data_IF_720833465223
#
_entry.id   IF_720833465223
#
_cell.length_a   1.000
_cell.length_b   1.000
_cell.length_c   1.000
_cell.angle_alpha   90.00
_cell.angle_beta   90.00
_cell.angle_gamma   90.00
#
_symmetry.space_group_name_H-M   'P 1'
#
loop_
_entity.id
_entity.type
_entity.pdbx_description
1 polymer ?
2 polymer ?
#
loop_
_entity_poly.entity_id
_entity_poly.type
_entity_poly.pdbx_seq_one_letter_code
_entity_poly.pdbx_strand_id
2 'polyribonucleotide' 'AAAAAAAAAA' ?
#
# COMPACT_ATOMS: atom_id res chain seq x y z
N UNK A 21 17.60 -15.23 -7.48
CA UNK A 21 18.14 -16.07 -6.42
C UNK A 21 17.52 -15.69 -5.07
N UNK A 22 16.71 -16.60 -4.52
CA UNK A 22 16.02 -16.31 -3.27
C UNK A 22 17.00 -16.23 -2.09
N UNK A 23 18.14 -16.90 -2.20
CA UNK A 23 19.11 -16.91 -1.10
C UNK A 23 19.70 -15.53 -0.87
N UNK A 24 20.30 -14.93 -1.92
CA UNK A 24 20.78 -13.56 -1.82
C UNK A 24 19.66 -12.59 -1.47
N UNK A 25 18.43 -12.88 -1.89
CA UNK A 25 17.31 -12.00 -1.59
C UNK A 25 17.05 -11.97 -0.09
N UNK A 26 16.92 -13.14 0.55
CA UNK A 26 16.69 -13.14 1.99
C UNK A 26 17.91 -12.63 2.74
N UNK A 27 19.11 -12.85 2.22
CA UNK A 27 20.31 -12.25 2.81
C UNK A 27 20.21 -10.73 2.79
N UNK A 28 19.91 -10.16 1.62
CA UNK A 28 19.85 -8.72 1.46
C UNK A 28 18.71 -8.11 2.28
N UNK A 29 17.58 -8.82 2.41
CA UNK A 29 16.47 -8.28 3.16
C UNK A 29 16.76 -8.34 4.66
N UNK A 30 17.43 -9.40 5.11
CA UNK A 30 17.93 -9.40 6.47
C UNK A 30 18.87 -8.23 6.74
N UNK A 31 19.79 -7.98 5.81
CA UNK A 31 20.72 -6.86 5.94
C UNK A 31 19.97 -5.54 6.03
N UNK A 32 19.04 -5.30 5.11
CA UNK A 32 18.37 -4.01 5.07
C UNK A 32 17.53 -3.78 6.32
N UNK A 33 16.82 -4.80 6.78
CA UNK A 33 15.99 -4.61 7.97
C UNK A 33 16.87 -4.48 9.22
N UNK A 34 18.02 -5.14 9.23
CA UNK A 34 18.96 -4.93 10.33
C UNK A 34 19.44 -3.49 10.36
N UNK A 35 19.78 -2.95 9.18
CA UNK A 35 20.17 -1.56 9.07
C UNK A 35 19.07 -0.63 9.54
N UNK A 36 17.83 -0.95 9.15
CA UNK A 36 16.68 -0.17 9.61
C UNK A 36 16.61 -0.18 11.14
N UNK A 37 16.77 -1.36 11.74
CA UNK A 37 16.72 -1.44 13.19
C UNK A 37 17.81 -0.62 13.86
N UNK A 38 19.02 -0.66 13.31
CA UNK A 38 20.13 0.07 13.90
C UNK A 38 19.90 1.58 13.80
N UNK A 39 19.55 2.05 12.61
CA UNK A 39 19.20 3.46 12.42
C UNK A 39 18.05 3.85 13.34
N UNK A 40 17.17 2.86 13.58
CA UNK A 40 16.01 3.10 14.47
C UNK A 40 16.57 3.43 15.85
N UNK A 41 17.30 2.51 16.43
CA UNK A 41 17.92 2.67 17.75
C UNK A 41 18.57 4.04 17.87
N UNK A 42 19.46 4.37 16.93
CA UNK A 42 20.21 5.62 17.06
C UNK A 42 19.30 6.84 16.97
N UNK A 43 18.58 6.96 15.83
CA UNK A 43 17.66 8.06 15.60
C UNK A 43 16.84 8.37 16.84
N UNK A 44 16.35 7.34 17.52
CA UNK A 44 15.68 7.58 18.79
C UNK A 44 16.66 8.17 19.79
N UNK A 45 17.81 7.51 19.98
CA UNK A 45 18.67 7.81 21.11
C UNK A 45 19.06 9.27 21.17
N UNK A 46 19.18 9.94 20.02
CA UNK A 46 19.52 11.35 20.10
C UNK A 46 18.52 12.12 20.97
N UNK A 47 17.27 12.22 20.51
CA UNK A 47 16.24 12.94 21.24
C UNK A 47 15.81 12.22 22.51
N UNK A 48 16.33 11.01 22.74
CA UNK A 48 16.16 10.29 23.99
C UNK A 48 14.69 10.10 24.34
N UNK A 49 14.02 9.27 23.56
CA UNK A 49 12.72 8.75 23.96
C UNK A 49 12.91 7.43 24.70
N UNK A 50 12.25 7.30 25.86
CA UNK A 50 12.33 6.06 26.62
C UNK A 50 11.72 4.91 25.81
N UNK A 51 12.27 3.70 26.01
CA UNK A 51 12.11 2.64 25.01
C UNK A 51 10.66 2.16 24.90
N UNK A 52 9.91 2.18 25.99
CA UNK A 52 8.47 1.92 25.86
C UNK A 52 7.87 2.92 24.86
N UNK A 53 8.11 4.22 25.09
CA UNK A 53 7.72 5.22 24.11
C UNK A 53 8.73 5.32 22.99
N UNK A 54 9.85 4.60 23.11
CA UNK A 54 10.85 4.53 22.06
C UNK A 54 10.47 3.50 21.01
N UNK A 55 9.72 2.49 21.42
CA UNK A 55 9.09 1.58 20.48
C UNK A 55 7.64 1.97 20.17
N UNK A 56 7.32 3.27 20.18
CA UNK A 56 5.94 3.71 20.08
C UNK A 56 5.65 4.23 18.68
N UNK A 57 4.37 4.32 18.32
CA UNK A 57 4.00 4.49 16.92
C UNK A 57 4.18 5.94 16.47
N UNK A 58 4.07 6.89 17.38
CA UNK A 58 4.24 8.29 16.99
C UNK A 58 5.71 8.59 16.66
N UNK A 59 6.64 8.09 17.46
CA UNK A 59 8.03 8.19 17.06
C UNK A 59 8.30 7.32 15.83
N UNK A 60 7.39 6.34 15.64
CA UNK A 60 7.49 5.45 14.46
C UNK A 60 7.22 6.30 13.21
N UNK A 61 6.19 7.14 13.26
CA UNK A 61 5.85 7.98 12.12
C UNK A 61 6.80 9.17 11.99
N UNK A 62 7.41 9.59 13.11
CA UNK A 62 8.45 10.62 13.03
C UNK A 62 9.67 10.12 12.26
N UNK A 63 10.23 8.98 12.70
CA UNK A 63 11.37 8.41 11.97
C UNK A 63 10.96 8.05 10.55
N UNK A 64 9.67 7.76 10.37
CA UNK A 64 9.16 7.41 9.02
C UNK A 64 9.21 8.65 8.12
N UNK A 65 8.79 9.82 8.63
CA UNK A 65 8.90 11.02 7.79
C UNK A 65 10.37 11.39 7.58
N UNK A 66 11.22 11.09 8.55
CA UNK A 66 12.63 11.39 8.36
C UNK A 66 13.20 10.55 7.22
N UNK A 67 12.89 9.24 7.21
CA UNK A 67 13.33 8.40 6.10
C UNK A 67 12.53 8.72 4.84
N UNK A 68 11.42 9.43 4.99
CA UNK A 68 10.71 9.91 3.82
C UNK A 68 11.48 11.02 3.13
N UNK A 69 12.14 11.87 3.91
CA UNK A 69 12.83 13.03 3.33
C UNK A 69 14.33 12.78 3.15
N UNK A 70 14.83 11.62 3.60
CA UNK A 70 16.27 11.36 3.65
C UNK A 70 17.00 11.56 2.33
N UNK A 71 16.49 10.99 1.23
CA UNK A 71 17.15 11.09 -0.06
C UNK A 71 16.32 11.94 -1.02
N UNK A 72 16.62 13.24 -1.07
CA UNK A 72 15.83 14.16 -1.92
C UNK A 72 16.61 14.48 -3.20
N UNK A 73 16.07 15.46 -3.95
CA UNK A 73 16.66 15.89 -5.22
C UNK A 73 17.53 17.12 -5.02
N UNK A 74 17.75 17.87 -6.10
CA UNK A 74 18.62 19.08 -6.04
C UNK A 74 18.00 20.03 -5.01
N UNK A 75 18.71 21.12 -4.70
CA UNK A 75 18.10 22.16 -3.80
C UNK A 75 17.05 23.00 -4.53
N UNK A 76 15.86 23.10 -3.95
CA UNK A 76 14.73 23.80 -4.59
C UNK A 76 14.20 24.86 -3.63
N UNK A 77 13.96 26.08 -4.13
CA UNK A 77 13.35 27.12 -3.27
C UNK A 77 12.04 27.61 -3.91
N UNK A 78 11.75 27.17 -5.14
CA UNK A 78 10.53 27.66 -5.84
C UNK A 78 9.31 27.44 -4.95
N UNK A 79 8.39 28.41 -4.95
CA UNK A 79 7.13 28.27 -4.16
C UNK A 79 5.94 28.53 -5.08
N UNK A 80 4.81 27.87 -4.82
CA UNK A 80 3.63 28.02 -5.68
C UNK A 80 2.54 28.77 -4.91
N UNK A 81 1.45 29.16 -5.61
CA UNK A 81 0.33 29.86 -4.96
C UNK A 81 -0.25 29.02 -3.87
N UNK A 82 -0.79 29.66 -2.83
CA UNK A 82 -1.29 28.97 -1.65
C UNK A 82 -0.17 28.36 -0.80
N UNK A 83 0.57 29.18 -0.03
CA UNK A 83 1.54 28.64 0.92
C UNK A 83 0.93 27.64 1.89
N UNK A 84 1.77 26.98 2.71
CA UNK A 84 1.34 25.81 3.49
C UNK A 84 1.41 26.15 4.97
N UNK A 85 1.02 27.38 5.31
CA UNK A 85 1.25 27.99 6.62
C UNK A 85 2.73 28.15 6.91
N UNK A 86 3.59 27.92 5.91
CA UNK A 86 5.03 28.10 6.06
C UNK A 86 5.88 26.95 5.53
N UNK A 87 7.21 27.15 5.46
CA UNK A 87 8.16 26.11 5.04
C UNK A 87 9.59 26.58 5.36
N UNK A 88 10.48 25.61 5.57
CA UNK A 88 11.91 25.94 5.87
C UNK A 88 12.81 24.81 5.35
N UNK A 89 13.93 25.13 4.68
CA UNK A 89 14.72 24.02 4.16
C UNK A 89 15.93 23.70 5.04
N UNK A 90 16.25 24.56 5.99
CA UNK A 90 17.43 24.36 6.81
C UNK A 90 17.38 23.04 7.58
N UNK A 91 16.27 22.80 8.26
CA UNK A 91 16.14 21.58 9.06
C UNK A 91 14.72 21.05 9.02
N UNK A 92 14.50 19.90 9.66
CA UNK A 92 13.18 19.29 9.65
C UNK A 92 12.80 18.62 10.95
N UNK A 93 11.60 18.89 11.43
CA UNK A 93 11.11 18.23 12.63
C UNK A 93 9.79 17.51 12.39
N UNK A 94 9.37 16.77 13.43
CA UNK A 94 8.18 15.97 13.36
C UNK A 94 7.34 16.03 14.62
N UNK A 95 6.08 15.62 14.53
CA UNK A 95 5.21 15.63 15.71
C UNK A 95 5.85 14.87 16.85
N UNK A 96 6.05 15.56 17.97
CA UNK A 96 6.74 14.99 19.12
C UNK A 96 5.78 14.95 20.29
N UNK A 97 5.48 13.74 20.74
CA UNK A 97 4.56 13.54 21.88
C UNK A 97 5.26 12.67 22.93
N UNK A 98 5.49 13.20 24.13
CA UNK A 98 6.21 12.50 25.18
C UNK A 98 5.42 12.50 26.49
N UNK A 99 5.36 11.36 27.16
CA UNK A 99 4.65 11.29 28.43
C UNK A 99 5.49 11.90 29.52
N UNK A 100 5.28 13.17 29.80
CA UNK A 100 6.07 13.86 30.82
C UNK A 100 5.31 13.92 32.13
N UNK A 101 5.91 13.40 33.20
CA UNK A 101 5.23 13.37 34.50
C UNK A 101 3.88 12.67 34.37
N UNK A 102 3.82 11.65 33.54
CA UNK A 102 2.58 10.91 33.35
C UNK A 102 1.62 11.65 32.44
N UNK A 103 2.00 12.84 32.00
CA UNK A 103 1.14 13.62 31.12
C UNK A 103 1.84 13.90 29.81
N UNK A 104 1.24 13.49 28.70
CA UNK A 104 1.87 13.68 27.41
C UNK A 104 1.86 15.15 27.01
N UNK A 105 2.84 15.52 26.19
CA UNK A 105 2.91 16.87 25.61
C UNK A 105 3.61 16.80 24.25
N UNK A 106 3.13 17.65 23.32
CA UNK A 106 3.77 17.75 21.99
C UNK A 106 4.72 18.94 21.99
N UNK A 107 5.83 18.81 21.30
CA UNK A 107 6.89 19.82 21.25
C UNK A 107 7.55 19.80 19.87
N UNK A 108 8.42 20.78 19.60
CA UNK A 108 9.22 20.79 18.36
C UNK A 108 10.36 21.82 18.31
N UNK A 109 11.58 21.35 18.04
CA UNK A 109 12.64 22.11 17.39
C UNK A 109 13.13 21.26 16.23
N UNK A 110 13.48 21.88 15.11
CA UNK A 110 13.69 21.12 13.89
C UNK A 110 15.09 20.49 13.87
N UNK A 111 15.29 19.52 12.96
CA UNK A 111 16.60 18.80 12.90
C UNK A 111 17.15 18.80 11.47
N UNK A 112 18.46 19.02 11.31
CA UNK A 112 19.07 19.14 9.96
C UNK A 112 18.83 17.89 9.11
N UNK A 113 18.96 18.01 7.78
CA UNK A 113 18.70 16.87 6.86
C UNK A 113 20.02 16.21 6.45
N UNK A 114 21.04 17.00 6.08
CA UNK A 114 22.36 16.40 5.78
C UNK A 114 22.72 15.45 6.92
N UNK A 115 22.83 15.98 8.14
CA UNK A 115 23.06 15.15 9.31
C UNK A 115 22.32 13.82 9.19
N UNK A 116 21.10 13.85 8.65
CA UNK A 116 20.32 12.62 8.50
C UNK A 116 21.03 11.65 7.57
N UNK A 117 21.49 12.12 6.42
CA UNK A 117 22.18 11.22 5.51
C UNK A 117 23.50 10.74 6.11
N UNK A 118 24.14 11.60 6.91
CA UNK A 118 25.40 11.23 7.60
C UNK A 118 25.13 10.05 8.54
N UNK A 119 24.04 10.11 9.32
CA UNK A 119 23.71 9.05 10.28
C UNK A 119 23.23 7.81 9.55
N UNK A 120 22.54 7.99 8.42
CA UNK A 120 22.01 6.85 7.69
C UNK A 120 23.11 6.06 7.01
N UNK A 121 24.11 6.76 6.48
CA UNK A 121 25.26 6.08 5.88
C UNK A 121 26.10 5.40 6.95
N UNK A 122 26.04 5.92 8.18
CA UNK A 122 26.70 5.21 9.29
C UNK A 122 25.91 3.96 9.69
N UNK A 123 24.59 4.06 9.73
CA UNK A 123 23.76 2.90 10.03
C UNK A 123 23.95 1.79 9.00
N UNK A 124 23.70 2.08 7.73
CA UNK A 124 24.22 1.26 6.64
C UNK A 124 25.69 1.58 6.41
N UNK A 125 26.51 1.08 7.32
CA UNK A 125 27.87 1.57 7.62
C UNK A 125 28.60 1.99 6.35
N UNK A 126 28.55 1.22 5.27
CA UNK A 126 29.22 1.60 4.04
C UNK A 126 28.41 1.55 2.77
N UNK A 127 27.25 0.89 2.78
CA UNK A 127 26.40 0.78 1.59
C UNK A 127 24.96 1.02 2.04
N UNK A 128 24.36 2.11 1.57
CA UNK A 128 23.03 2.49 2.03
C UNK A 128 21.98 1.48 1.56
N UNK A 129 20.80 1.56 2.19
CA UNK A 129 19.72 0.62 1.91
C UNK A 129 18.57 1.32 1.17
N UNK A 130 18.62 1.21 -0.16
CA UNK A 130 17.54 1.76 -0.98
C UNK A 130 16.27 0.92 -0.87
N UNK A 131 16.39 -0.40 -1.04
CA UNK A 131 15.25 -1.27 -0.84
C UNK A 131 14.69 -1.14 0.57
N UNK A 132 15.53 -0.78 1.54
CA UNK A 132 15.06 -0.54 2.89
C UNK A 132 14.04 0.58 2.93
N UNK A 133 14.37 1.68 2.24
CA UNK A 133 13.41 2.77 2.14
C UNK A 133 12.17 2.34 1.38
N UNK A 134 12.35 1.54 0.33
CA UNK A 134 11.17 1.00 -0.35
C UNK A 134 10.27 0.25 0.61
N UNK A 135 10.85 -0.55 1.49
CA UNK A 135 10.06 -1.33 2.44
C UNK A 135 9.40 -0.45 3.48
N UNK A 136 10.08 0.62 3.89
CA UNK A 136 9.44 1.59 4.78
C UNK A 136 8.24 2.22 4.09
N UNK A 137 8.39 2.48 2.80
CA UNK A 137 7.28 3.01 2.04
C UNK A 137 6.17 1.97 2.00
N UNK A 138 6.55 0.70 1.96
CA UNK A 138 5.55 -0.37 1.94
C UNK A 138 4.71 -0.32 3.22
N UNK A 139 5.38 -0.20 4.36
CA UNK A 139 4.69 0.09 5.61
C UNK A 139 3.73 1.26 5.44
N UNK A 140 4.25 2.37 4.93
CA UNK A 140 3.42 3.55 4.71
C UNK A 140 2.23 3.25 3.82
N UNK A 141 2.44 2.40 2.82
CA UNK A 141 1.41 2.19 1.82
C UNK A 141 0.24 1.43 2.41
N UNK A 142 0.50 0.43 3.22
CA UNK A 142 -0.73 -0.23 3.71
C UNK A 142 -1.29 0.67 4.81
N UNK A 143 -0.42 1.40 5.51
CA UNK A 143 -0.97 2.35 6.48
C UNK A 143 -1.99 3.26 5.83
N UNK A 144 -1.57 4.02 4.82
CA UNK A 144 -2.43 5.01 4.21
C UNK A 144 -3.61 4.36 3.49
N UNK A 145 -3.38 3.27 2.76
CA UNK A 145 -4.47 2.63 2.03
C UNK A 145 -5.56 2.18 2.98
N UNK A 146 -5.19 1.46 4.04
CA UNK A 146 -6.21 1.00 4.97
C UNK A 146 -6.81 2.14 5.78
N UNK A 147 -6.05 3.23 5.93
CA UNK A 147 -6.52 4.35 6.73
C UNK A 147 -7.90 4.80 6.30
N UNK A 148 -8.00 5.38 5.10
CA UNK A 148 -9.29 5.93 4.62
C UNK A 148 -9.14 6.26 3.14
N UNK A 149 -10.12 6.98 2.58
CA UNK A 149 -10.06 7.41 1.19
C UNK A 149 -10.30 8.91 1.04
N UNK A 150 -9.33 9.57 0.41
CA UNK A 150 -9.42 10.99 0.05
C UNK A 150 -9.79 11.09 -1.43
N UNK A 151 -10.40 12.21 -1.81
CA UNK A 151 -10.91 12.35 -3.18
C UNK A 151 -10.63 13.76 -3.72
N UNK A 152 -9.38 14.23 -3.58
CA UNK A 152 -9.05 15.54 -4.14
C UNK A 152 -8.91 15.47 -5.66
N UNK A 153 -8.37 14.37 -6.17
CA UNK A 153 -8.45 14.17 -7.61
C UNK A 153 -9.88 14.25 -8.11
N UNK A 154 -10.84 13.79 -7.31
CA UNK A 154 -12.24 13.90 -7.69
C UNK A 154 -12.67 15.36 -7.80
N UNK A 155 -12.15 16.23 -6.94
CA UNK A 155 -12.53 17.63 -7.06
C UNK A 155 -11.76 18.28 -8.20
N UNK A 156 -10.70 17.61 -8.67
CA UNK A 156 -9.90 18.15 -9.81
C UNK A 156 -10.32 17.48 -11.11
N UNK A 157 -10.08 16.20 -11.29
CA UNK A 157 -10.39 15.56 -12.56
C UNK A 157 -11.76 14.90 -12.53
N UNK A 158 -12.34 14.72 -13.71
CA UNK A 158 -13.63 14.06 -13.78
C UNK A 158 -13.36 12.58 -13.69
N UNK A 159 -14.18 11.86 -12.94
CA UNK A 159 -13.90 10.43 -12.74
C UNK A 159 -15.14 9.57 -12.87
N UNK A 160 -15.00 8.41 -13.51
CA UNK A 160 -16.11 7.49 -13.64
C UNK A 160 -16.46 6.96 -12.26
N UNK A 161 -17.64 6.35 -12.13
CA UNK A 161 -18.07 5.85 -10.81
C UNK A 161 -17.45 4.48 -10.68
N UNK A 162 -16.12 4.41 -10.64
CA UNK A 162 -15.44 3.14 -10.46
C UNK A 162 -15.45 2.90 -8.96
N UNK A 163 -15.56 3.96 -8.18
CA UNK A 163 -15.49 3.76 -6.75
C UNK A 163 -16.68 2.93 -6.40
N UNK A 164 -17.78 3.09 -7.12
CA UNK A 164 -19.00 2.36 -6.78
C UNK A 164 -18.65 0.91 -6.49
N UNK A 165 -17.61 0.40 -7.14
CA UNK A 165 -17.19 -0.97 -6.91
C UNK A 165 -16.79 -1.15 -5.46
N UNK A 166 -16.47 -0.07 -4.77
CA UNK A 166 -16.05 -0.15 -3.38
C UNK A 166 -14.74 -0.93 -3.24
N UNK A 167 -14.14 -1.26 -4.37
CA UNK A 167 -12.87 -1.98 -4.35
C UNK A 167 -11.87 -1.34 -5.29
N UNK A 168 -10.84 -0.70 -4.73
CA UNK A 168 -9.83 -0.05 -5.56
C UNK A 168 -8.50 0.04 -4.84
N UNK A 169 -7.40 -0.27 -5.53
CA UNK A 169 -6.09 -0.16 -4.93
C UNK A 169 -5.63 1.29 -4.99
N UNK A 170 -4.54 1.60 -4.29
CA UNK A 170 -4.03 2.97 -4.27
C UNK A 170 -2.52 3.05 -4.09
N UNK A 171 -1.89 4.04 -4.73
CA UNK A 171 -0.47 4.20 -4.63
C UNK A 171 -0.10 5.28 -3.65
N UNK A 172 1.16 5.28 -3.25
CA UNK A 172 1.65 6.26 -2.34
C UNK A 172 2.13 7.47 -3.12
N UNK A 173 2.47 8.59 -2.44
CA UNK A 173 3.00 9.81 -3.10
C UNK A 173 4.50 9.78 -3.28
N UNK A 174 5.02 8.74 -3.92
CA UNK A 174 6.46 8.59 -4.12
C UNK A 174 6.82 8.40 -5.58
N UNK A 175 7.57 9.36 -6.12
CA UNK A 175 7.95 9.35 -7.52
C UNK A 175 8.89 8.25 -7.93
N UNK A 176 8.86 7.86 -9.21
CA UNK A 176 9.89 6.92 -9.64
C UNK A 176 9.87 5.65 -8.80
N UNK A 177 8.68 5.12 -8.53
CA UNK A 177 8.58 3.90 -7.76
C UNK A 177 8.79 2.69 -8.63
N UNK A 178 10.03 2.47 -9.06
CA UNK A 178 10.33 1.33 -9.93
C UNK A 178 9.96 0.04 -9.25
N UNK A 179 10.32 -0.08 -7.98
CA UNK A 179 9.95 -1.28 -7.22
C UNK A 179 8.47 -1.28 -6.98
N UNK A 180 7.92 -0.10 -6.68
CA UNK A 180 6.50 0.00 -6.43
C UNK A 180 5.80 -0.47 -7.67
N UNK A 181 6.42 -0.25 -8.83
CA UNK A 181 5.80 -0.62 -10.08
C UNK A 181 5.38 -2.09 -10.13
N UNK A 182 6.10 -2.96 -9.43
CA UNK A 182 5.80 -4.38 -9.48
C UNK A 182 4.58 -4.69 -8.68
N UNK A 183 4.66 -4.33 -7.43
CA UNK A 183 3.53 -4.54 -6.53
C UNK A 183 2.27 -3.83 -7.04
N UNK A 184 2.44 -2.81 -7.88
CA UNK A 184 1.40 -1.86 -8.24
C UNK A 184 0.09 -2.53 -8.65
N UNK A 185 -1.02 -1.80 -8.44
CA UNK A 185 -2.34 -2.26 -8.87
C UNK A 185 -2.85 -1.55 -10.11
N UNK A 186 -3.92 -2.10 -10.69
CA UNK A 186 -4.28 -1.75 -12.07
C UNK A 186 -5.11 -0.46 -12.13
N UNK A 187 -6.23 -0.42 -11.41
CA UNK A 187 -7.17 0.69 -11.51
C UNK A 187 -6.54 2.05 -11.36
N UNK A 188 -5.71 2.20 -10.34
CA UNK A 188 -5.00 3.46 -10.14
C UNK A 188 -3.94 3.71 -11.21
N UNK A 189 -3.47 2.65 -11.87
CA UNK A 189 -2.51 2.84 -12.99
C UNK A 189 -3.26 3.55 -14.12
N UNK A 190 -4.46 3.08 -14.45
CA UNK A 190 -5.29 3.77 -15.48
C UNK A 190 -5.53 5.19 -14.97
N UNK A 191 -5.81 5.34 -13.67
CA UNK A 191 -5.98 6.69 -13.08
C UNK A 191 -4.73 7.52 -13.36
N UNK A 192 -3.55 6.88 -13.30
CA UNK A 192 -2.31 7.61 -13.53
C UNK A 192 -2.21 8.08 -14.97
N UNK A 193 -2.63 7.25 -15.91
CA UNK A 193 -2.86 7.71 -17.27
C UNK A 193 -3.73 8.96 -17.26
N UNK A 194 -4.84 8.90 -16.53
CA UNK A 194 -5.73 10.06 -16.41
C UNK A 194 -5.04 11.26 -15.76
N UNK A 195 -4.06 11.03 -14.88
CA UNK A 195 -3.36 12.14 -14.25
C UNK A 195 -2.46 12.83 -15.26
N UNK A 196 -1.75 12.04 -16.06
CA UNK A 196 -1.04 12.64 -17.18
C UNK A 196 -2.01 13.34 -18.13
N UNK A 197 -3.22 12.82 -18.26
CA UNK A 197 -4.23 13.44 -19.13
C UNK A 197 -4.66 14.78 -18.54
N UNK A 198 -4.69 14.88 -17.22
CA UNK A 198 -4.99 16.16 -16.58
C UNK A 198 -3.87 17.15 -16.79
N UNK A 199 -2.61 16.69 -16.65
CA UNK A 199 -1.47 17.59 -16.94
C UNK A 199 -1.62 18.06 -18.37
N UNK A 200 -2.13 17.19 -19.25
CA UNK A 200 -2.26 17.54 -20.65
C UNK A 200 -3.52 18.32 -21.00
N UNK A 201 -4.51 18.35 -20.11
CA UNK A 201 -5.68 19.19 -20.33
C UNK A 201 -5.39 20.61 -19.83
N UNK A 202 -4.62 20.72 -18.76
CA UNK A 202 -4.03 22.00 -18.39
C UNK A 202 -2.66 22.18 -18.99
N UNK A 203 -2.48 21.69 -20.22
CA UNK A 203 -1.22 21.80 -20.94
C UNK A 203 -0.75 23.21 -21.14
N UNK A 204 0.40 23.56 -20.57
CA UNK A 204 0.85 24.90 -20.88
C UNK A 204 1.11 25.01 -22.38
N UNK A 205 0.54 26.02 -23.02
CA UNK A 205 0.69 26.19 -24.46
C UNK A 205 2.16 26.38 -24.82
N UNK A 206 2.90 27.11 -23.98
CA UNK A 206 4.31 27.35 -24.24
C UNK A 206 5.12 26.14 -23.83
N UNK A 207 4.96 25.03 -24.54
CA UNK A 207 5.68 23.81 -24.20
C UNK A 207 6.12 23.09 -25.47
N UNK A 208 6.47 23.87 -26.47
CA UNK A 208 6.89 23.28 -27.74
C UNK A 208 8.41 23.22 -27.81
N UNK A 209 8.96 22.02 -27.95
CA UNK A 209 10.41 21.88 -28.04
C UNK A 209 10.87 20.46 -27.79
N UNK A 210 12.05 20.30 -27.21
CA UNK A 210 12.58 18.97 -26.95
C UNK A 210 11.60 18.19 -26.10
N UNK A 211 10.90 18.86 -25.19
CA UNK A 211 9.94 18.19 -24.33
C UNK A 211 9.01 17.33 -25.18
N UNK A 212 8.77 16.11 -24.72
CA UNK A 212 7.93 15.20 -25.49
C UNK A 212 8.54 13.82 -25.42
N UNK A 213 9.86 13.75 -25.41
CA UNK A 213 10.55 12.44 -25.27
C UNK A 213 10.10 11.83 -23.94
N UNK A 214 10.50 12.44 -22.83
CA UNK A 214 10.14 11.85 -21.55
C UNK A 214 8.66 11.50 -21.52
N UNK A 215 7.82 12.34 -22.14
CA UNK A 215 6.38 12.09 -22.11
C UNK A 215 6.01 10.88 -22.95
N UNK A 216 6.48 10.84 -24.21
CA UNK A 216 6.17 9.71 -25.06
C UNK A 216 6.71 8.41 -24.48
N UNK A 217 7.96 8.44 -24.01
CA UNK A 217 8.56 7.23 -23.45
C UNK A 217 7.83 6.79 -22.19
N UNK A 218 7.47 7.74 -21.32
CA UNK A 218 6.74 7.39 -20.11
C UNK A 218 5.40 6.78 -20.43
N UNK A 219 4.66 7.36 -21.38
CA UNK A 219 3.39 6.78 -21.76
C UNK A 219 3.59 5.37 -22.30
N UNK A 220 4.59 5.21 -23.18
CA UNK A 220 4.93 3.88 -23.68
C UNK A 220 5.08 2.89 -22.54
N UNK A 221 5.99 3.18 -21.60
CA UNK A 221 6.36 2.19 -20.60
C UNK A 221 5.25 1.94 -19.61
N UNK A 222 4.54 3.00 -19.19
CA UNK A 222 3.43 2.80 -18.27
C UNK A 222 2.31 1.99 -18.93
N UNK A 223 2.01 2.27 -20.19
CA UNK A 223 1.02 1.47 -20.90
C UNK A 223 1.47 0.01 -21.00
N UNK A 224 2.75 -0.19 -21.34
CA UNK A 224 3.33 -1.52 -21.32
C UNK A 224 3.03 -2.23 -20.01
N UNK A 225 3.40 -1.61 -18.88
CA UNK A 225 3.35 -2.35 -17.62
C UNK A 225 1.90 -2.59 -17.19
N UNK A 226 1.05 -1.58 -17.37
CA UNK A 226 -0.36 -1.76 -17.05
C UNK A 226 -0.94 -2.92 -17.86
N UNK A 227 -0.47 -3.07 -19.09
CA UNK A 227 -0.93 -4.21 -19.90
C UNK A 227 -0.33 -5.48 -19.31
N UNK A 228 0.93 -5.42 -18.87
CA UNK A 228 1.61 -6.63 -18.45
C UNK A 228 1.11 -7.19 -17.14
N UNK A 229 0.37 -6.39 -16.37
CA UNK A 229 -0.23 -6.88 -15.13
C UNK A 229 -1.10 -8.12 -15.32
N UNK A 230 -1.92 -8.15 -16.37
CA UNK A 230 -2.84 -9.27 -16.55
C UNK A 230 -2.27 -10.28 -17.55
N UNK A 231 -3.11 -11.25 -17.92
CA UNK A 231 -2.72 -12.40 -18.73
C UNK A 231 -3.31 -12.41 -20.13
N UNK A 232 -4.63 -12.35 -20.26
CA UNK A 232 -5.30 -12.58 -21.54
C UNK A 232 -4.78 -11.64 -22.62
N UNK A 233 -4.32 -12.23 -23.72
CA UNK A 233 -3.62 -11.46 -24.76
C UNK A 233 -4.52 -10.46 -25.46
N UNK A 234 -5.84 -10.67 -25.39
CA UNK A 234 -6.78 -9.79 -26.06
C UNK A 234 -6.67 -8.36 -25.57
N UNK A 235 -6.90 -8.16 -24.26
CA UNK A 235 -6.73 -6.81 -23.72
C UNK A 235 -5.28 -6.35 -23.78
N UNK A 236 -4.31 -7.28 -23.85
CA UNK A 236 -2.93 -6.87 -24.05
C UNK A 236 -2.78 -6.13 -25.37
N UNK A 237 -3.31 -6.72 -26.45
CA UNK A 237 -3.27 -6.06 -27.74
C UNK A 237 -4.13 -4.81 -27.78
N UNK A 238 -5.26 -4.81 -27.07
CA UNK A 238 -6.07 -3.60 -27.02
C UNK A 238 -5.31 -2.46 -26.36
N UNK A 239 -4.61 -2.77 -25.26
CA UNK A 239 -3.82 -1.75 -24.58
C UNK A 239 -2.68 -1.29 -25.45
N UNK A 240 -2.10 -2.20 -26.24
CA UNK A 240 -1.08 -1.79 -27.20
C UNK A 240 -1.66 -0.87 -28.26
N UNK A 241 -2.92 -1.11 -28.66
CA UNK A 241 -3.52 -0.28 -29.70
C UNK A 241 -3.86 1.10 -29.15
N UNK A 242 -4.17 1.19 -27.86
CA UNK A 242 -4.29 2.50 -27.22
C UNK A 242 -2.92 3.17 -27.13
N UNK A 243 -1.88 2.36 -26.92
CA UNK A 243 -0.52 2.89 -26.88
C UNK A 243 -0.14 3.55 -28.19
N UNK A 244 -0.22 2.81 -29.30
CA UNK A 244 0.21 3.30 -30.61
C UNK A 244 -0.46 4.61 -31.00
N UNK A 245 -1.60 4.96 -30.39
CA UNK A 245 -2.21 6.25 -30.61
C UNK A 245 -1.27 7.38 -30.21
N UNK A 246 -1.23 8.43 -31.02
CA UNK A 246 -0.28 9.52 -30.78
C UNK A 246 -0.87 10.57 -29.84
N UNK A 247 -2.16 10.87 -29.99
CA UNK A 247 -2.82 11.93 -29.23
C UNK A 247 -3.88 11.31 -28.32
N UNK A 248 -3.52 11.01 -27.06
CA UNK A 248 -4.50 10.44 -26.12
C UNK A 248 -5.64 11.41 -25.82
N UNK A 249 -6.88 10.93 -25.95
CA UNK A 249 -8.03 11.75 -25.65
C UNK A 249 -9.11 10.98 -24.91
N UNK A 250 -10.32 11.53 -24.90
CA UNK A 250 -11.43 10.93 -24.16
C UNK A 250 -11.88 9.60 -24.73
N UNK A 251 -11.65 9.34 -26.02
CA UNK A 251 -11.93 8.01 -26.56
C UNK A 251 -11.03 6.97 -25.92
N UNK A 252 -9.73 7.28 -25.80
CA UNK A 252 -8.84 6.41 -25.04
C UNK A 252 -9.34 6.27 -23.60
N UNK A 253 -9.89 7.35 -23.04
CA UNK A 253 -10.38 7.30 -21.66
C UNK A 253 -11.50 6.29 -21.53
N UNK A 254 -12.49 6.35 -22.42
CA UNK A 254 -13.61 5.42 -22.33
C UNK A 254 -13.17 4.00 -22.64
N UNK A 255 -12.18 3.83 -23.52
CA UNK A 255 -11.64 2.49 -23.74
C UNK A 255 -11.00 1.93 -22.47
N UNK A 256 -10.17 2.74 -21.79
CA UNK A 256 -9.65 2.32 -20.50
C UNK A 256 -10.76 2.03 -19.50
N UNK A 257 -11.87 2.77 -19.59
CA UNK A 257 -12.96 2.55 -18.64
C UNK A 257 -13.57 1.18 -18.88
N UNK A 258 -13.76 0.79 -20.13
CA UNK A 258 -14.25 -0.55 -20.32
C UNK A 258 -13.21 -1.44 -19.71
N UNK A 259 -11.97 -1.33 -20.17
CA UNK A 259 -10.97 -2.29 -19.72
C UNK A 259 -11.00 -2.42 -18.20
N UNK A 260 -11.32 -1.34 -17.50
CA UNK A 260 -11.40 -1.40 -16.05
C UNK A 260 -12.63 -2.20 -15.61
N UNK A 261 -13.77 -1.89 -16.23
CA UNK A 261 -15.00 -2.65 -15.95
C UNK A 261 -14.70 -4.13 -16.13
N UNK A 262 -13.94 -4.50 -17.17
CA UNK A 262 -13.55 -5.89 -17.28
C UNK A 262 -12.64 -6.32 -16.14
N UNK A 263 -11.56 -5.58 -15.90
CA UNK A 263 -10.60 -5.91 -14.86
C UNK A 263 -11.29 -6.24 -13.55
N UNK A 264 -12.52 -5.75 -13.38
CA UNK A 264 -13.33 -6.13 -12.19
C UNK A 264 -13.37 -7.65 -12.05
N UNK A 265 -13.74 -8.35 -13.12
CA UNK A 265 -13.79 -9.85 -13.10
C UNK A 265 -12.44 -10.39 -13.54
N UNK A 266 -11.85 -9.83 -14.60
CA UNK A 266 -10.48 -10.23 -15.00
C UNK A 266 -9.53 -9.36 -14.19
N UNK A 267 -9.40 -9.68 -12.91
CA UNK A 267 -8.57 -8.84 -12.00
C UNK A 267 -7.12 -8.77 -12.46
N UNK A 268 -6.44 -7.72 -12.04
CA UNK A 268 -4.98 -7.56 -12.30
C UNK A 268 -4.06 -8.32 -11.35
N UNK A 269 -2.80 -8.46 -11.74
CA UNK A 269 -1.81 -9.16 -10.87
C UNK A 269 -1.30 -8.17 -9.79
N UNK A 270 -2.21 -7.70 -8.93
CA UNK A 270 -1.82 -6.71 -7.88
C UNK A 270 -1.23 -7.49 -6.69
N UNK A 271 0.10 -7.50 -6.58
CA UNK A 271 0.77 -8.21 -5.46
C UNK A 271 0.55 -7.45 -4.15
N UNK A 272 0.69 -8.12 -3.01
CA UNK A 272 0.51 -7.47 -1.68
C UNK A 272 1.81 -7.58 -0.88
N UNK A 273 2.37 -6.45 -0.44
CA UNK A 273 3.66 -6.48 0.30
C UNK A 273 3.41 -6.23 1.80
N UNK A 274 3.88 -7.14 2.66
CA UNK A 274 3.64 -7.01 4.12
C UNK A 274 4.81 -6.27 4.79
N UNK A 275 4.51 -5.19 5.52
CA UNK A 275 5.57 -4.44 6.24
C UNK A 275 5.01 -3.93 7.57
N UNK A 276 5.86 -3.77 8.59
CA UNK A 276 5.39 -3.35 9.94
C UNK A 276 6.04 -2.00 10.31
N UNK A 277 5.65 -1.35 11.44
CA UNK A 277 6.30 -0.11 11.86
C UNK A 277 7.78 -0.37 12.17
N UNK A 278 8.59 0.68 12.28
CA UNK A 278 10.02 0.44 12.47
C UNK A 278 10.39 0.32 13.95
N UNK A 279 9.39 0.56 14.79
CA UNK A 279 9.58 0.40 16.21
C UNK A 279 9.50 -1.06 16.54
N UNK A 280 9.35 -1.91 15.54
CA UNK A 280 9.36 -3.35 15.79
C UNK A 280 10.72 -3.91 15.39
N UNK A 281 11.27 -3.41 14.30
CA UNK A 281 12.60 -3.85 13.88
C UNK A 281 13.61 -3.32 14.86
N UNK A 282 13.32 -2.14 15.41
CA UNK A 282 14.24 -1.54 16.35
C UNK A 282 14.49 -2.43 17.56
N UNK A 283 13.41 -2.81 18.26
CA UNK A 283 13.59 -3.72 19.37
C UNK A 283 13.85 -5.11 18.87
N UNK A 284 13.71 -5.37 17.57
CA UNK A 284 14.06 -6.71 17.12
C UNK A 284 15.55 -6.84 16.94
N UNK A 285 16.22 -5.82 16.40
CA UNK A 285 17.67 -5.76 16.47
C UNK A 285 18.11 -5.64 17.92
N UNK A 286 17.25 -5.06 18.77
CA UNK A 286 17.44 -5.12 20.21
C UNK A 286 17.08 -6.49 20.78
N UNK A 287 16.30 -7.27 20.04
CA UNK A 287 15.95 -8.64 20.41
C UNK A 287 16.97 -9.65 19.90
N UNK A 288 18.22 -9.24 19.73
CA UNK A 288 19.28 -10.15 19.32
C UNK A 288 19.06 -10.81 17.98
N UNK A 289 18.24 -10.16 17.14
CA UNK A 289 17.88 -10.71 15.80
C UNK A 289 19.05 -10.69 14.81
N UNK A 290 19.60 -11.86 14.49
CA UNK A 290 20.64 -11.95 13.49
C UNK A 290 19.93 -12.21 12.17
N UNK A 291 19.30 -11.16 11.63
CA UNK A 291 18.41 -11.30 10.48
C UNK A 291 19.06 -12.10 9.36
N UNK A 292 20.27 -11.71 8.96
CA UNK A 292 20.93 -12.32 7.81
C UNK A 292 21.05 -13.83 7.98
N UNK A 293 21.29 -14.29 9.21
CA UNK A 293 21.47 -15.73 9.44
C UNK A 293 20.24 -16.50 8.99
N UNK A 294 19.06 -16.02 9.35
CA UNK A 294 17.82 -16.62 8.87
C UNK A 294 17.32 -15.94 7.61
N UNK A 295 17.87 -14.79 7.25
CA UNK A 295 17.26 -13.94 6.24
C UNK A 295 15.96 -13.35 6.75
N UNK A 296 15.21 -12.76 5.83
CA UNK A 296 13.86 -12.34 6.15
C UNK A 296 12.94 -12.77 5.01
N UNK A 297 11.66 -12.89 5.32
CA UNK A 297 10.68 -13.31 4.32
C UNK A 297 9.49 -12.36 4.41
N UNK A 298 9.52 -11.31 3.58
CA UNK A 298 8.41 -10.36 3.52
C UNK A 298 7.11 -11.06 3.20
N UNK A 299 7.14 -12.06 2.32
CA UNK A 299 5.98 -12.89 2.03
C UNK A 299 5.78 -13.98 3.06
N UNK A 300 6.69 -14.12 4.03
CA UNK A 300 6.76 -15.28 4.89
C UNK A 300 6.26 -15.04 6.30
N UNK A 301 6.48 -16.07 7.13
CA UNK A 301 6.06 -16.14 8.51
C UNK A 301 6.73 -15.05 9.35
N UNK A 302 7.82 -14.49 8.82
CA UNK A 302 8.69 -13.63 9.63
C UNK A 302 7.99 -12.39 10.15
N UNK A 303 7.22 -11.63 9.36
CA UNK A 303 6.45 -10.52 9.96
C UNK A 303 5.48 -10.99 11.01
N UNK A 304 4.91 -12.18 10.87
CA UNK A 304 3.94 -12.65 11.84
C UNK A 304 4.61 -13.04 13.15
N UNK A 305 5.72 -13.77 13.07
CA UNK A 305 6.40 -14.15 14.31
C UNK A 305 7.07 -12.95 14.95
N UNK A 306 7.43 -11.95 14.15
CA UNK A 306 7.94 -10.71 14.71
C UNK A 306 6.82 -9.95 15.43
N UNK A 307 5.63 -9.96 14.82
CA UNK A 307 4.47 -9.25 15.42
C UNK A 307 3.87 -10.12 16.53
N UNK A 308 4.01 -11.45 16.41
CA UNK A 308 3.41 -12.37 17.41
C UNK A 308 3.94 -12.03 18.80
N UNK A 309 5.21 -11.62 18.89
CA UNK A 309 5.83 -11.36 20.21
C UNK A 309 6.27 -9.89 20.31
N UNK A 310 5.76 -9.02 19.45
CA UNK A 310 6.22 -7.61 19.45
C UNK A 310 5.54 -6.84 20.60
N UNK A 311 5.78 -5.53 20.70
CA UNK A 311 5.02 -4.74 21.71
C UNK A 311 5.00 -3.30 21.19
N UNK A 312 3.89 -2.87 20.58
CA UNK A 312 3.74 -1.58 19.90
C UNK A 312 2.54 -0.86 20.55
N UNK A 313 2.66 0.44 20.88
CA UNK A 313 1.46 1.10 21.44
C UNK A 313 1.08 2.30 20.57
N UNK A 314 -0.14 2.81 20.72
CA UNK A 314 -0.61 3.93 19.86
C UNK A 314 -1.48 4.91 20.66
N UNK A 315 -1.37 6.20 20.34
CA UNK A 315 -2.15 7.25 21.06
C UNK A 315 -3.61 7.17 20.64
N UNK A 316 -4.41 6.36 21.33
CA UNK A 316 -5.86 6.24 21.02
C UNK A 316 -6.54 7.59 21.32
N UNK A 317 -7.17 8.19 20.33
CA UNK A 317 -7.88 9.47 20.56
C UNK A 317 -9.13 9.21 21.38
N UNK A 318 -9.80 10.25 21.93
CA UNK A 318 -11.06 10.06 22.64
C UNK A 318 -12.14 9.45 21.73
N UNK A 319 -13.03 8.64 22.29
CA UNK A 319 -14.13 8.03 21.51
C UNK A 319 -13.55 7.11 20.42
N UNK A 320 -12.54 6.31 20.77
CA UNK A 320 -11.96 5.34 19.78
C UNK A 320 -11.74 4.00 20.46
N UNK A 321 -12.03 2.95 19.67
CA UNK A 321 -11.94 1.55 20.15
C UNK A 321 -10.53 1.02 19.96
N UNK A 322 -9.78 0.81 21.05
CA UNK A 322 -8.45 0.19 21.01
C UNK A 322 -8.39 -1.01 20.06
N UNK A 323 -9.46 -1.80 20.04
CA UNK A 323 -9.51 -3.00 19.16
C UNK A 323 -9.64 -2.55 17.71
N UNK A 324 -10.45 -1.52 17.43
CA UNK A 324 -10.65 -1.07 16.02
C UNK A 324 -9.33 -0.54 15.47
N UNK A 325 -8.67 0.37 16.18
CA UNK A 325 -7.35 0.91 15.73
C UNK A 325 -6.33 -0.23 15.70
N UNK A 326 -6.49 -1.20 16.61
CA UNK A 326 -5.57 -2.37 16.63
C UNK A 326 -5.67 -3.10 15.30
N UNK A 327 -6.90 -3.41 14.85
CA UNK A 327 -7.12 -4.12 13.57
C UNK A 327 -6.66 -3.23 12.41
N UNK A 328 -6.83 -1.91 12.56
CA UNK A 328 -6.34 -0.98 11.52
C UNK A 328 -4.82 -1.18 11.33
N UNK A 329 -4.07 -1.16 12.44
CA UNK A 329 -2.59 -1.31 12.34
C UNK A 329 -2.27 -2.72 11.86
N UNK A 330 -3.11 -3.70 12.24
CA UNK A 330 -2.93 -5.10 11.80
C UNK A 330 -2.95 -5.14 10.27
N UNK A 331 -3.94 -4.47 9.66
CA UNK A 331 -4.06 -4.44 8.19
C UNK A 331 -2.91 -3.61 7.59
N UNK A 332 -2.52 -2.52 8.26
CA UNK A 332 -1.39 -1.70 7.78
C UNK A 332 -0.15 -2.59 7.68
N UNK A 333 -0.01 -3.56 8.58
CA UNK A 333 1.19 -4.46 8.60
C UNK A 333 1.01 -5.63 7.62
N UNK A 334 -0.22 -6.11 7.42
CA UNK A 334 -0.44 -7.33 6.59
C UNK A 334 -0.76 -6.97 5.14
N UNK A 335 -0.76 -5.68 4.82
CA UNK A 335 -1.21 -5.22 3.50
C UNK A 335 -2.52 -5.93 3.09
N UNK A 336 -3.53 -5.85 3.94
CA UNK A 336 -4.67 -6.68 3.71
C UNK A 336 -5.96 -5.95 3.34
N UNK A 337 -5.90 -4.62 3.16
CA UNK A 337 -7.13 -3.83 2.84
C UNK A 337 -7.96 -4.30 1.62
N UNK A 338 -7.26 -4.70 0.55
CA UNK A 338 -7.96 -5.10 -0.69
C UNK A 338 -8.13 -6.62 -0.70
N UNK A 339 -8.13 -7.23 0.49
CA UNK A 339 -8.32 -8.68 0.59
C UNK A 339 -9.63 -8.99 1.24
N UNK A 340 -10.11 -10.20 1.05
CA UNK A 340 -11.41 -10.61 1.53
C UNK A 340 -11.41 -10.62 3.05
N UNK A 341 -12.27 -9.81 3.64
CA UNK A 341 -12.33 -9.74 5.10
C UNK A 341 -12.49 -11.10 5.74
N UNK A 342 -13.24 -11.97 5.07
CA UNK A 342 -13.51 -13.32 5.62
C UNK A 342 -12.17 -14.04 5.86
N UNK A 343 -11.22 -13.91 4.94
CA UNK A 343 -9.97 -14.62 5.05
C UNK A 343 -9.19 -13.99 6.20
N UNK A 344 -9.00 -12.67 6.12
CA UNK A 344 -8.33 -11.94 7.22
C UNK A 344 -8.91 -12.42 8.55
N UNK A 345 -10.22 -12.24 8.74
CA UNK A 345 -10.90 -12.69 9.98
C UNK A 345 -10.39 -14.09 10.34
N UNK A 346 -10.50 -15.05 9.42
CA UNK A 346 -10.10 -16.44 9.75
C UNK A 346 -8.62 -16.49 10.14
N UNK A 347 -7.82 -15.55 9.64
CA UNK A 347 -6.36 -15.56 9.91
C UNK A 347 -6.09 -14.96 11.28
N UNK A 348 -6.79 -13.88 11.66
CA UNK A 348 -6.47 -13.18 12.95
C UNK A 348 -7.19 -13.86 14.11
N UNK A 349 -8.39 -14.41 13.85
CA UNK A 349 -9.00 -15.15 14.90
C UNK A 349 -10.00 -14.29 15.61
N UNK A 350 -10.10 -13.03 15.20
CA UNK A 350 -11.22 -12.20 15.59
C UNK A 350 -11.75 -11.41 14.37
N UNK A 351 -13.05 -11.15 14.33
CA UNK A 351 -13.73 -10.66 13.12
C UNK A 351 -13.01 -9.42 12.64
N UNK A 352 -12.63 -9.42 11.36
CA UNK A 352 -12.07 -8.22 10.75
C UNK A 352 -13.20 -7.49 10.01
N UNK A 353 -13.66 -6.36 10.59
CA UNK A 353 -14.86 -5.69 10.13
C UNK A 353 -14.55 -4.61 9.10
N UNK A 354 -15.51 -4.23 8.23
CA UNK A 354 -15.28 -3.12 7.29
C UNK A 354 -14.67 -1.92 8.03
N UNK A 355 -13.80 -1.16 7.36
CA UNK A 355 -13.17 0.04 7.98
C UNK A 355 -14.26 0.91 8.61
N UNK A 356 -15.39 1.04 7.93
CA UNK A 356 -16.47 1.91 8.44
C UNK A 356 -16.87 1.51 9.86
N UNK A 357 -16.92 0.21 10.14
CA UNK A 357 -17.34 -0.27 11.48
C UNK A 357 -16.24 0.00 12.51
N UNK A 358 -15.05 0.41 12.04
CA UNK A 358 -13.91 0.66 12.96
C UNK A 358 -14.15 1.97 13.71
N UNK A 359 -14.47 1.89 15.01
CA UNK A 359 -14.66 3.10 15.85
C UNK A 359 -13.23 3.62 15.97
N UNK A 360 -12.76 4.38 14.97
CA UNK A 360 -11.42 4.89 14.99
C UNK A 360 -11.19 5.76 13.78
N UNK A 361 -10.33 6.75 13.96
CA UNK A 361 -9.91 7.58 12.80
C UNK A 361 -8.43 7.31 12.55
N UNK A 362 -7.78 8.15 11.77
CA UNK A 362 -6.38 7.89 11.38
C UNK A 362 -5.35 7.70 12.50
N UNK A 363 -4.37 6.83 12.28
CA UNK A 363 -3.31 6.57 13.30
C UNK A 363 -2.53 7.86 13.55
N UNK A 364 -2.22 8.61 12.49
CA UNK A 364 -1.50 9.87 12.64
C UNK A 364 -2.25 10.84 13.54
N UNK A 365 -1.58 11.89 13.98
CA UNK A 365 -2.29 12.91 14.80
C UNK A 365 -2.16 14.28 14.14
N UNK A 366 -3.24 14.76 13.48
CA UNK A 366 -3.23 16.10 12.89
C UNK A 366 -2.68 17.06 13.91
N UNK A 367 -1.90 18.01 13.45
CA UNK A 367 -1.17 18.88 14.36
C UNK A 367 -2.13 19.84 15.10
N UNK A 368 -3.40 19.82 14.70
CA UNK A 368 -4.42 20.68 15.36
C UNK A 368 -5.07 19.89 16.51
N UNK A 369 -5.12 18.57 16.41
CA UNK A 369 -5.77 17.73 17.44
C UNK A 369 -5.16 18.04 18.81
N UNK A 370 -6.01 18.20 19.82
CA UNK A 370 -5.56 18.51 21.19
C UNK A 370 -4.85 17.31 21.79
N UNK A 371 -3.83 17.54 22.62
CA UNK A 371 -3.19 16.41 23.33
C UNK A 371 -3.84 16.24 24.71
N UNK A 372 -4.43 17.31 25.25
CA UNK A 372 -5.05 17.24 26.55
C UNK A 372 -5.89 15.99 26.75
N UNK A 373 -6.71 15.63 25.75
CA UNK A 373 -7.61 14.48 25.85
C UNK A 373 -7.07 13.17 25.25
N UNK A 374 -5.78 13.16 24.93
CA UNK A 374 -5.13 12.05 24.27
C UNK A 374 -4.71 10.97 25.26
N UNK A 375 -4.81 9.70 24.83
CA UNK A 375 -4.37 8.57 25.69
C UNK A 375 -3.68 7.53 24.83
N UNK A 376 -2.77 6.74 25.41
CA UNK A 376 -2.08 5.66 24.65
C UNK A 376 -2.82 4.33 24.85
N UNK A 377 -2.60 3.36 23.96
CA UNK A 377 -3.28 2.05 24.08
C UNK A 377 -2.39 0.96 23.45
N UNK A 378 -2.37 -0.23 24.04
CA UNK A 378 -1.53 -1.31 23.52
C UNK A 378 -2.14 -1.86 22.21
N UNK A 379 -1.23 -2.00 21.22
CA UNK A 379 -1.63 -2.55 19.90
C UNK A 379 -1.76 -4.06 20.00
N UNK A 380 -2.91 -4.59 19.57
CA UNK A 380 -3.04 -6.02 19.52
C UNK A 380 -2.84 -6.51 18.06
N UNK A 381 -1.60 -6.85 17.75
CA UNK A 381 -1.21 -7.22 16.39
C UNK A 381 -0.91 -8.72 16.15
N UNK A 382 -1.43 -9.54 17.07
CA UNK A 382 -1.17 -11.00 16.96
C UNK A 382 -2.18 -11.61 15.99
N UNK A 383 -1.96 -12.88 15.65
CA UNK A 383 -2.89 -13.59 14.72
C UNK A 383 -3.02 -15.03 15.18
N UNK A 384 -4.24 -15.57 15.17
CA UNK A 384 -4.45 -16.96 15.56
C UNK A 384 -3.71 -17.89 14.61
N UNK A 385 -3.83 -17.64 13.31
CA UNK A 385 -3.15 -18.48 12.33
C UNK A 385 -2.29 -17.62 11.41
N UNK A 386 -1.34 -18.24 10.73
CA UNK A 386 -0.54 -17.48 9.77
C UNK A 386 -0.89 -17.87 8.35
N UNK A 387 -0.51 -17.05 7.38
CA UNK A 387 -0.88 -17.28 5.99
C UNK A 387 0.07 -16.50 5.09
N UNK A 388 0.44 -17.08 3.94
CA UNK A 388 1.34 -16.45 2.98
C UNK A 388 0.59 -15.42 2.14
N UNK A 389 1.34 -14.60 1.39
CA UNK A 389 0.76 -13.51 0.59
C UNK A 389 1.15 -13.67 -0.87
N UNK A 390 0.25 -14.20 -1.67
CA UNK A 390 0.44 -14.32 -3.12
C UNK A 390 -0.09 -13.05 -3.77
N UNK A 391 -0.30 -13.03 -5.10
CA UNK A 391 -0.85 -11.87 -5.80
C UNK A 391 -2.04 -11.24 -5.08
N UNK A 405 0.13 -20.04 -9.01
CA UNK A 405 -1.21 -20.01 -9.59
C UNK A 405 -1.94 -21.31 -9.33
N UNK A 406 -3.14 -21.22 -8.76
CA UNK A 406 -3.99 -22.37 -8.50
C UNK A 406 -5.15 -22.33 -9.49
N UNK A 407 -5.42 -23.46 -10.14
CA UNK A 407 -6.47 -23.51 -11.15
C UNK A 407 -7.83 -23.18 -10.53
N UNK A 408 -8.29 -24.00 -9.60
CA UNK A 408 -9.53 -23.76 -8.87
C UNK A 408 -9.33 -24.16 -7.41
N UNK A 409 -9.29 -23.18 -6.51
CA UNK A 409 -9.32 -23.46 -5.08
C UNK A 409 -10.53 -24.34 -4.78
N UNK A 410 -10.32 -25.56 -4.32
CA UNK A 410 -11.47 -26.44 -4.05
C UNK A 410 -12.08 -26.13 -2.69
N UNK A 411 -13.33 -25.72 -2.70
CA UNK A 411 -14.05 -25.57 -1.44
C UNK A 411 -14.78 -26.87 -1.14
N UNK A 412 -14.75 -27.26 0.14
CA UNK A 412 -15.36 -28.51 0.57
C UNK A 412 -16.74 -28.69 -0.03
N UNK A 413 -17.58 -27.68 0.06
CA UNK A 413 -18.70 -27.52 -0.85
C UNK A 413 -18.28 -26.47 -1.86
N UNK A 414 -18.19 -26.87 -3.13
CA UNK A 414 -17.45 -26.12 -4.15
C UNK A 414 -17.77 -24.63 -4.11
N UNK A 415 -16.72 -23.82 -4.15
CA UNK A 415 -16.82 -22.39 -4.34
C UNK A 415 -16.75 -22.07 -5.82
N UNK A 416 -17.32 -20.93 -6.21
CA UNK A 416 -17.43 -20.57 -7.61
C UNK A 416 -16.77 -19.25 -7.95
N UNK A 417 -16.41 -18.44 -6.95
CA UNK A 417 -16.16 -17.01 -7.15
C UNK A 417 -17.34 -16.42 -7.92
N UNK A 418 -18.50 -16.46 -7.26
CA UNK A 418 -19.86 -16.36 -7.79
C UNK A 418 -20.00 -15.33 -8.90
N UNK A 419 -20.69 -15.67 -9.99
CA UNK A 419 -20.75 -14.77 -11.14
C UNK A 419 -21.86 -13.73 -11.04
N UNK A 420 -21.51 -12.57 -10.45
CA UNK A 420 -22.42 -11.40 -10.41
C UNK A 420 -21.98 -10.47 -11.54
N UNK A 421 -22.69 -10.50 -12.66
CA UNK A 421 -22.23 -9.78 -13.84
C UNK A 421 -23.31 -8.85 -14.37
N UNK A 422 -24.11 -8.29 -13.45
CA UNK A 422 -25.24 -7.44 -13.82
C UNK A 422 -24.82 -5.99 -14.04
N UNK A 423 -24.13 -5.41 -13.06
CA UNK A 423 -23.59 -4.07 -13.27
C UNK A 423 -22.73 -4.05 -14.52
N UNK A 424 -22.12 -5.18 -14.87
CA UNK A 424 -21.41 -5.24 -16.14
C UNK A 424 -22.37 -5.35 -17.31
N UNK A 425 -23.59 -5.85 -17.10
CA UNK A 425 -24.60 -5.77 -18.17
C UNK A 425 -24.91 -4.33 -18.49
N UNK A 426 -25.33 -3.56 -17.47
CA UNK A 426 -25.59 -2.16 -17.76
C UNK A 426 -24.33 -1.37 -18.09
N UNK A 427 -23.16 -1.89 -17.72
CA UNK A 427 -21.88 -1.30 -18.07
C UNK A 427 -21.57 -1.47 -19.56
N UNK A 428 -21.74 -2.69 -20.07
CA UNK A 428 -21.77 -2.90 -21.50
C UNK A 428 -22.87 -2.08 -22.15
N UNK A 429 -23.91 -1.72 -21.39
CA UNK A 429 -24.87 -0.75 -21.91
C UNK A 429 -24.32 0.67 -21.75
N UNK A 430 -24.17 1.14 -20.50
CA UNK A 430 -23.64 2.47 -20.19
C UNK A 430 -24.04 3.53 -21.20
N UNK A 431 -25.34 3.68 -21.44
CA UNK A 431 -25.80 4.59 -22.48
C UNK A 431 -25.77 3.98 -23.87
N UNK A 432 -25.69 2.65 -23.95
CA UNK A 432 -25.78 1.83 -25.16
C UNK A 432 -24.83 2.27 -26.27
N UNK A 433 -23.83 3.10 -25.95
CA UNK A 433 -22.92 3.57 -26.99
C UNK A 433 -22.12 2.42 -27.59
N UNK A 434 -21.19 1.85 -26.83
CA UNK A 434 -20.43 0.67 -27.23
C UNK A 434 -19.43 0.28 -26.15
N UNK A 435 -18.84 -0.90 -26.27
CA UNK A 435 -17.58 -1.24 -25.61
C UNK A 435 -16.44 -0.68 -26.46
N UNK A 436 -15.25 -1.24 -26.28
CA UNK A 436 -14.15 -0.84 -27.14
C UNK A 436 -14.60 -1.15 -28.54
N UNK A 437 -14.59 -0.15 -29.41
CA UNK A 437 -15.10 -0.34 -30.78
C UNK A 437 -14.07 -0.92 -31.73
N UNK A 438 -14.23 -2.20 -32.05
CA UNK A 438 -13.34 -2.85 -32.99
C UNK A 438 -13.66 -4.32 -32.92
N UNK A 439 -12.74 -5.16 -33.39
CA UNK A 439 -12.94 -6.62 -33.28
C UNK A 439 -13.22 -6.92 -31.81
N UNK A 440 -12.67 -6.09 -30.92
CA UNK A 440 -12.91 -6.27 -29.46
C UNK A 440 -14.41 -6.38 -29.20
N UNK A 441 -15.24 -5.62 -29.95
CA UNK A 441 -16.67 -5.68 -29.65
C UNK A 441 -17.20 -7.09 -29.79
N UNK A 442 -16.79 -7.82 -30.83
CA UNK A 442 -17.15 -9.23 -30.94
C UNK A 442 -16.53 -10.04 -29.80
N UNK A 443 -15.29 -9.72 -29.45
CA UNK A 443 -14.67 -10.41 -28.33
C UNK A 443 -15.42 -10.20 -27.04
N UNK A 444 -16.03 -9.03 -26.84
CA UNK A 444 -16.79 -8.81 -25.61
C UNK A 444 -18.18 -9.43 -25.70
N UNK A 445 -18.81 -9.40 -26.87
CA UNK A 445 -20.10 -10.08 -27.01
C UNK A 445 -19.91 -11.58 -27.02
N UNK A 446 -18.66 -12.04 -26.98
CA UNK A 446 -18.42 -13.45 -26.67
C UNK A 446 -17.97 -13.65 -25.23
N UNK A 447 -17.29 -12.68 -24.63
CA UNK A 447 -16.94 -12.80 -23.22
C UNK A 447 -18.18 -12.72 -22.35
N UNK A 448 -19.29 -12.23 -22.90
CA UNK A 448 -20.51 -12.03 -22.12
C UNK A 448 -20.89 -13.26 -21.30
N UNK A 449 -20.94 -14.44 -21.92
CA UNK A 449 -21.61 -15.55 -21.28
C UNK A 449 -20.75 -16.29 -20.26
N UNK A 450 -19.69 -16.98 -20.69
CA UNK A 450 -18.90 -17.80 -19.78
C UNK A 450 -17.66 -18.36 -20.46
N UNK A 451 -16.51 -18.30 -19.79
CA UNK A 451 -15.33 -18.88 -20.39
C UNK A 451 -14.46 -19.63 -19.39
N UNK A 452 -14.71 -19.42 -18.10
CA UNK A 452 -13.90 -19.99 -17.04
C UNK A 452 -12.39 -19.92 -17.30
N UNK A 453 -11.85 -18.80 -17.81
CA UNK A 453 -10.44 -18.82 -18.20
C UNK A 453 -9.48 -18.22 -17.18
N UNK A 454 -9.99 -17.53 -16.16
CA UNK A 454 -9.13 -16.76 -15.25
C UNK A 454 -9.88 -16.54 -13.94
N UNK A 455 -9.26 -15.78 -13.05
CA UNK A 455 -9.78 -15.52 -11.70
C UNK A 455 -9.70 -14.02 -11.44
N UNK A 456 -9.95 -13.63 -10.19
CA UNK A 456 -9.99 -12.23 -9.80
C UNK A 456 -9.71 -12.07 -8.31
N UNK A 457 -8.90 -11.06 -7.98
CA UNK A 457 -8.57 -10.71 -6.60
C UNK A 457 -8.14 -11.94 -5.79
N UNK A 458 -7.16 -12.67 -6.32
CA UNK A 458 -6.74 -13.94 -5.73
C UNK A 458 -5.46 -13.76 -4.91
N UNK A 459 -5.69 -13.70 -3.59
CA UNK A 459 -4.60 -13.59 -2.65
C UNK A 459 -4.52 -14.93 -1.97
N UNK A 460 -3.52 -15.72 -2.30
CA UNK A 460 -3.36 -17.05 -1.75
C UNK A 460 -3.17 -17.11 -0.25
N UNK A 461 -3.87 -18.05 0.39
CA UNK A 461 -3.86 -18.06 1.87
C UNK A 461 -2.68 -18.85 2.42
N UNK A 462 -2.59 -20.14 2.10
CA UNK A 462 -1.55 -20.95 2.75
C UNK A 462 -1.70 -20.74 4.24
N UNK A 463 -2.90 -21.01 4.77
CA UNK A 463 -3.19 -20.78 6.21
C UNK A 463 -2.59 -21.92 7.03
N UNK A 464 -1.89 -21.61 8.12
CA UNK A 464 -1.26 -22.63 8.94
C UNK A 464 -1.30 -22.23 10.39
N UNK A 465 -1.14 -23.23 11.25
CA UNK A 465 -1.04 -22.93 12.68
C UNK A 465 0.31 -22.28 12.93
N UNK A 466 0.41 -21.48 13.99
CA UNK A 466 1.67 -20.85 14.38
C UNK A 466 2.60 -21.92 14.91
N UNK A 467 2.00 -23.02 15.34
CA UNK A 467 2.70 -24.18 15.84
C UNK A 467 3.09 -25.12 14.73
N UNK A 468 3.12 -24.63 13.50
CA UNK A 468 3.45 -25.42 12.33
C UNK A 468 4.26 -24.53 11.42
N UNK A 469 5.41 -24.08 11.92
CA UNK A 469 6.31 -23.18 11.20
C UNK A 469 6.70 -23.73 9.82
N UNK A 470 6.98 -25.03 9.74
CA UNK A 470 7.39 -25.65 8.46
C UNK A 470 6.17 -25.69 7.53
N UNK A 471 5.05 -25.10 7.96
CA UNK A 471 3.82 -25.09 7.14
C UNK A 471 3.53 -26.52 6.66
N UNK A 472 3.69 -27.51 7.55
CA UNK A 472 3.46 -28.92 7.18
C UNK A 472 1.97 -29.17 6.91
N UNK A 473 1.07 -28.57 7.65
CA UNK A 473 -0.31 -28.86 7.37
C UNK A 473 -1.09 -27.60 7.35
N UNK A 474 -1.75 -27.32 6.25
CA UNK A 474 -2.58 -26.13 6.05
C UNK A 474 -3.93 -26.32 6.76
N UNK A 475 -4.72 -25.25 6.87
CA UNK A 475 -6.04 -25.31 7.57
C UNK A 475 -7.14 -24.85 6.61
N UNK A 476 -7.90 -25.78 6.03
CA UNK A 476 -9.01 -25.39 5.17
C UNK A 476 -9.95 -24.39 5.88
N UNK A 477 -9.93 -23.10 5.50
CA UNK A 477 -10.72 -22.15 6.29
C UNK A 477 -12.23 -22.31 6.16
N UNK A 478 -12.94 -21.98 7.23
CA UNK A 478 -14.39 -21.98 7.25
C UNK A 478 -14.86 -20.56 7.49
N UNK A 479 -15.24 -19.82 6.45
CA UNK A 479 -15.54 -18.38 6.71
C UNK A 479 -17.03 -18.16 7.04
N UNK A 480 -17.33 -17.21 7.92
CA UNK A 480 -18.72 -16.84 8.32
C UNK A 480 -19.33 -15.93 7.25
N UNK A 481 -20.36 -16.40 6.53
CA UNK A 481 -20.99 -15.63 5.40
C UNK A 481 -21.68 -14.38 5.93
N UNK A 482 -21.75 -14.27 7.25
CA UNK A 482 -22.42 -13.10 7.88
C UNK A 482 -21.48 -11.89 7.88
N UNK A 483 -20.26 -12.09 7.37
CA UNK A 483 -19.24 -11.03 7.32
C UNK A 483 -19.27 -10.30 5.98
N UNK A 484 -19.57 -9.00 5.98
CA UNK A 484 -19.48 -8.24 4.71
C UNK A 484 -18.19 -8.63 3.99
N UNK A 485 -18.30 -9.17 2.77
CA UNK A 485 -17.10 -9.54 1.98
C UNK A 485 -16.11 -8.38 1.92
N UNK A 486 -16.60 -7.15 2.04
CA UNK A 486 -15.71 -5.96 2.02
C UNK A 486 -16.21 -4.94 3.05
#
# INVERSE_FOLDING_TARGET
>A
MASQGTKRSYEQMETDGERQNATEIRASVGKMINGIGRFYIQMCTELKLSDYEGRLIQNSLTIERMVLSAFDERRNRYLEEHPSAGKDPKKTGGPIYKRVDGKWMRELVLYDKEEIRRIWRQANNGDDATAGLTHMMIWHSNLNDTTYQRTRALVRTGMDPRMCSLMQGSTLPRRSGAAGAAVKGVGTMVMELIRMIKRGINDRNFWRGENGRKTRSAYERMCNILKGKFQTAAQRAMMDQVRESRNPGNAEIEDLIFSARSALILRGSVAHKSCLPACVYGPAVASGYDFEKEGYSLVGIDPFKLLQNSQVYSLIRPNENPAHKSQLVWMACHSAAFEDLRLLSFIRGTKVSPRGKLSTRGVQIASNENMDTMESSTLELRSRYWAIRTRSGGNTNQQRASAGQISVQPAFSVQRNLPFDKSTIMAAFTGNTEGRTSDMRAEIIRMMEGAKPEEVSFRGRGVFELSDEKATNPVVPSFDMSNEGSYFFGDNAEEYDN
#
